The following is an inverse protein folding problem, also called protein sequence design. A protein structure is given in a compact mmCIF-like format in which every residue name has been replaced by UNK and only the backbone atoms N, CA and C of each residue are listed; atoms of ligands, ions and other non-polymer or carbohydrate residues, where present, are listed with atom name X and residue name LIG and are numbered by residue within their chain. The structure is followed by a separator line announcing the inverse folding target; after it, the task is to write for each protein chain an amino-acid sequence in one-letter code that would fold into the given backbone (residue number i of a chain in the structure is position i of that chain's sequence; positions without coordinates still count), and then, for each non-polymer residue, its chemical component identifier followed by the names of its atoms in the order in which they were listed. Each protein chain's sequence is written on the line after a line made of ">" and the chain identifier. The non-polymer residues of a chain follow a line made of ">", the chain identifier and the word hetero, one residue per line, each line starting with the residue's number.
data_IF_146227063637
#
_entry.id   IF_146227063637
#
_cell.length_a   1.000
_cell.length_b   1.000
_cell.length_c   1.000
_cell.angle_alpha   90.00
_cell.angle_beta   90.00
_cell.angle_gamma   90.00
#
_symmetry.space_group_name_H-M   'P 1'
#
loop_
_entity.id
_entity.type
_entity.pdbx_description
1 polymer ?
#
# COMPACT_ATOMS: atom_id res chain seq x y z
N UNK A 1 -27.23 -10.42 38.17
CA UNK A 1 -27.62 -10.50 36.63
C UNK A 1 -26.81 -9.60 35.64
N UNK A 2 -26.11 -10.65 35.33
CA UNK A 2 -24.63 -10.35 34.46
C UNK A 2 -25.13 -9.55 32.81
N UNK A 3 -24.05 -8.21 32.56
CA UNK A 3 -24.21 -7.43 31.18
C UNK A 3 -24.43 -8.71 30.08
N UNK A 4 -25.45 -8.04 29.41
CA UNK A 4 -25.66 -8.35 28.15
C UNK A 4 -25.08 -8.04 27.33
N UNK A 5 -23.95 -9.06 26.66
CA UNK A 5 -22.90 -8.58 25.91
C UNK A 5 -22.69 -7.62 24.68
N UNK A 6 -22.22 -6.64 24.70
CA UNK A 6 -22.03 -5.58 23.33
C UNK A 6 -20.76 -7.19 22.79
N UNK A 7 -21.96 -6.83 21.45
CA UNK A 7 -21.13 -8.10 20.63
C UNK A 7 -19.93 -7.89 20.33
N UNK A 8 -18.71 -8.71 20.25
CA UNK A 8 -16.99 -8.55 19.96
C UNK A 8 -17.31 -8.54 18.31
N UNK A 9 -15.91 -7.84 18.33
CA UNK A 9 -14.95 -7.85 17.20
C UNK A 9 -16.07 -7.37 15.30
N UNK A 10 -16.21 -6.15 15.67
CA UNK A 10 -16.61 -5.94 13.85
C UNK A 10 -16.32 -4.39 13.15
N UNK A 11 -14.91 -4.17 13.59
CA UNK A 11 -14.04 -2.91 13.27
C UNK A 11 -13.69 -3.23 12.30
N UNK A 12 -14.10 -3.41 11.48
CA UNK A 12 -13.49 -3.63 9.73
C UNK A 12 -12.98 -2.26 9.65
N UNK A 13 -11.21 -3.03 10.22
CA UNK A 13 -10.42 -1.63 10.26
C UNK A 13 -10.57 -0.93 8.71
N UNK A 14 -10.31 0.33 8.71
CA UNK A 14 -10.36 1.20 7.31
C UNK A 14 -9.77 0.46 6.90
N UNK A 15 -10.09 0.31 5.39
CA UNK A 15 -9.49 -0.03 4.15
C UNK A 15 -7.99 0.34 4.21
N UNK A 16 -6.51 -0.11 4.04
CA UNK A 16 -5.42 -0.28 4.02
C UNK A 16 -5.15 1.56 3.55
N UNK A 17 -5.81 1.59 2.28
CA UNK A 17 -5.36 2.89 1.30
C UNK A 17 -5.94 4.03 1.85
N UNK A 18 -6.84 3.97 2.69
CA UNK A 18 -7.49 4.84 4.13
C UNK A 18 -6.81 5.70 4.99
N UNK A 19 -6.10 4.55 5.66
CA UNK A 19 -4.87 4.74 6.88
C UNK A 19 -3.94 5.15 5.86
N UNK A 20 -3.11 4.99 4.35
CA UNK A 20 -2.29 5.52 3.71
C UNK A 20 -2.51 6.82 3.28
N UNK A 21 -3.54 6.98 2.97
CA UNK A 21 -4.17 8.80 2.23
C UNK A 21 -3.56 9.84 2.68
N UNK A 22 -3.07 9.95 4.27
CA UNK A 22 -2.53 10.73 4.95
C UNK A 22 -1.18 10.75 5.04
N UNK A 23 -0.16 9.73 4.27
CA UNK A 23 0.68 9.24 4.30
C UNK A 23 2.08 10.22 3.05
N UNK A 24 3.09 11.09 3.36
CA UNK A 24 3.29 12.03 2.22
C UNK A 24 4.42 11.32 1.15
N UNK A 25 4.76 9.68 1.75
CA UNK A 25 5.34 8.94 0.98
C UNK A 25 4.48 7.88 -0.22
N UNK A 26 2.66 7.98 0.52
CA UNK A 26 1.50 7.53 -0.71
C UNK A 26 1.38 7.74 -1.66
N UNK A 27 0.88 7.74 -2.97
CA UNK A 27 0.60 8.26 -3.83
C UNK A 27 -0.47 7.95 -4.20
N UNK A 28 -1.09 7.10 -3.76
CA UNK A 28 -2.79 6.76 -4.60
C UNK A 28 -2.47 5.62 -5.81
N UNK A 29 -3.40 5.26 -6.39
CA UNK A 29 -3.41 4.67 -7.52
C UNK A 29 -2.32 5.62 -8.55
N UNK A 30 -0.99 5.13 -9.14
CA UNK A 30 0.03 5.69 -9.80
C UNK A 30 0.09 4.21 -10.33
N UNK A 31 0.76 4.42 -11.88
CA UNK A 31 1.15 3.60 -12.25
C UNK A 31 2.93 3.47 -12.74
N UNK A 32 3.61 2.59 -12.90
CA UNK A 32 4.95 2.18 -12.69
C UNK A 32 5.82 3.38 -13.68
N UNK A 33 5.17 4.12 -14.67
CA UNK A 33 5.84 4.83 -15.45
C UNK A 33 5.59 6.23 -14.51
N UNK A 34 4.57 6.44 -13.84
CA UNK A 34 4.45 7.49 -12.87
C UNK A 34 5.39 7.65 -11.86
N UNK A 35 5.46 6.57 -11.54
CA UNK A 35 6.07 6.18 -10.11
C UNK A 35 8.01 6.57 -10.56
N UNK A 36 8.09 5.82 -11.38
CA UNK A 36 9.57 6.34 -11.83
C UNK A 36 9.55 7.55 -11.92
N UNK A 37 9.22 8.42 -12.85
CA UNK A 37 9.19 10.28 -12.93
C UNK A 37 9.17 10.65 -11.75
N UNK A 38 9.05 10.48 -10.41
CA UNK A 38 8.86 11.03 -9.28
C UNK A 38 10.31 10.56 -8.91
N UNK A 39 10.77 9.71 -9.08
CA UNK A 39 12.07 9.36 -8.21
C UNK A 39 13.36 10.32 -9.25
N UNK A 40 14.23 10.93 -8.40
CA UNK A 40 15.24 11.72 -8.66
C UNK A 40 16.52 11.55 -8.24
N UNK A 41 16.52 11.11 -7.57
CA UNK A 41 17.88 10.38 -6.65
C UNK A 41 17.67 9.46 -6.21
N UNK A 42 19.07 8.53 -5.86
CA UNK A 42 18.94 7.21 -5.03
C UNK A 42 18.68 7.06 -3.71
N UNK A 43 17.63 6.58 -3.10
CA UNK A 43 17.12 6.29 -2.36
C UNK A 43 15.74 7.27 -2.23
N UNK A 44 15.33 7.97 -2.73
CA UNK A 44 13.97 7.83 -3.04
C UNK A 44 13.27 7.27 -2.74
N UNK A 45 12.08 7.32 -2.71
CA UNK A 45 11.01 6.12 -2.90
C UNK A 45 9.70 6.65 -2.72
N UNK A 46 8.50 5.75 -2.96
CA UNK A 46 6.90 6.09 -2.47
C UNK A 46 6.30 5.16 -3.10
N UNK A 47 5.36 4.79 -1.98
CA UNK A 47 4.46 3.36 -2.44
C UNK A 47 2.96 3.87 -3.00
N UNK A 48 2.63 3.05 -4.01
CA UNK A 48 1.31 3.17 -4.69
C UNK A 48 0.64 1.91 -4.83
N UNK A 49 -0.65 2.13 -4.86
CA UNK A 49 -1.56 1.23 -4.87
C UNK A 49 -1.67 0.92 -6.27
N UNK A 50 -1.48 -0.42 -7.14
CA UNK A 50 -1.67 -0.81 -8.51
C UNK A 50 -2.58 -0.56 -9.40
N UNK A 51 -2.12 0.44 -10.32
CA UNK A 51 -3.62 0.32 -11.22
C UNK A 51 -4.85 -0.18 -11.71
N UNK A 52 -3.74 -1.32 -12.15
CA UNK A 52 -4.72 -2.57 -12.62
C UNK A 52 -5.50 -3.94 -11.72
N UNK A 53 -5.04 -3.33 -10.17
CA UNK A 53 -5.38 -4.70 -9.42
C UNK A 53 -5.45 -3.96 -7.67
N UNK A 54 -6.80 -3.46 -7.82
CA UNK A 54 -6.80 -2.40 -5.97
C UNK A 54 -7.00 -3.55 -4.96
N UNK A 55 -6.43 -2.98 -4.41
CA UNK A 55 -5.45 -3.25 -2.79
C UNK A 55 -4.37 -4.33 -3.25
N UNK A 56 -3.39 -4.02 -4.25
CA UNK A 56 -1.79 -4.04 -4.55
C UNK A 56 -1.06 -3.49 -4.38
N UNK A 57 -0.40 -3.13 -2.95
CA UNK A 57 0.58 -2.48 -3.48
C UNK A 57 1.82 -2.06 -3.44
N UNK A 58 2.91 -1.19 -4.06
CA UNK A 58 4.01 -1.62 -4.45
C UNK A 58 4.80 -0.58 -3.94
N UNK A 59 6.09 -0.64 -2.80
CA UNK A 59 7.24 -0.02 -2.95
C UNK A 59 7.72 0.61 -3.93
N UNK A 60 7.77 1.62 -4.80
CA UNK A 60 8.91 2.32 -5.73
C UNK A 60 10.23 2.55 -5.24
N UNK A 61 10.83 2.45 -5.25
CA UNK A 61 12.47 2.88 -5.16
C UNK A 61 13.47 2.82 -5.94
N UNK A 62 14.23 4.11 -5.92
CA UNK A 62 15.79 4.68 -6.76
C UNK A 62 16.96 3.93 -5.79
N UNK A 63 17.70 3.19 -6.65
CA UNK A 63 18.95 2.41 -6.39
C UNK A 63 19.71 2.07 -7.43
N UNK A 64 20.68 3.00 -7.20
CA UNK A 64 21.97 2.60 -7.99
C UNK A 64 21.80 3.30 -9.39
N UNK A 65 20.73 4.04 -9.63
CA UNK A 65 20.27 4.46 -11.35
C UNK A 65 19.30 3.76 -11.43
N UNK A 66 18.82 2.50 -10.94
CA UNK A 66 17.84 1.80 -11.27
C UNK A 66 16.47 2.29 -10.63
N UNK A 67 15.51 2.39 -10.90
CA UNK A 67 14.14 1.82 -10.52
C UNK A 67 13.83 0.76 -10.22
N UNK A 68 13.77 0.80 -8.75
CA UNK A 68 13.13 -1.09 -8.17
C UNK A 68 11.48 -0.90 -7.82
N UNK A 69 10.88 -1.91 -8.03
CA UNK A 69 9.56 -2.24 -7.40
C UNK A 69 9.60 -3.24 -6.94
N UNK A 70 9.26 -3.17 -5.55
CA UNK A 70 8.63 -4.30 -4.42
C UNK A 70 7.46 -4.33 -4.08
N UNK A 71 7.14 -5.64 -4.53
CA UNK A 71 5.08 -6.07 -4.06
C UNK A 71 5.14 -5.96 -2.48
N UNK A 72 4.19 -5.15 -2.58
CA UNK A 72 3.70 -5.17 -0.48
C UNK A 72 2.52 -6.71 -0.79
N UNK A 73 3.06 -7.63 -0.32
CA UNK A 73 2.13 -8.47 0.88
C UNK A 73 1.91 -8.57 1.98
N UNK A 74 0.47 -8.46 2.45
CA UNK A 74 0.52 -8.99 4.05
C UNK A 74 1.19 -9.79 4.21
N UNK A 75 1.99 -9.69 5.65
CA UNK A 75 2.43 -10.62 6.62
C UNK A 75 1.78 -11.96 6.38
N UNK A 76 0.91 -12.27 6.27
CA UNK A 76 0.18 -13.85 5.76
C UNK A 76 0.39 -14.50 4.19
N UNK A 77 0.78 -13.79 3.54
CA UNK A 77 1.47 -13.71 2.64
C UNK A 77 0.68 -14.13 1.48
N UNK A 78 -0.62 -13.19 1.56
CA UNK A 78 -1.70 -13.35 0.97
C UNK A 78 -1.95 -12.59 -0.49
N UNK A 79 -1.51 -12.77 -1.38
CA UNK A 79 -1.92 -12.27 -2.34
C UNK A 79 -3.43 -12.44 -2.79
N UNK A 80 -3.70 -11.71 -2.50
CA UNK A 80 -5.59 -11.85 -2.68
C UNK A 80 -5.54 -12.23 -4.09
N UNK A 81 -5.68 -13.74 -5.41
CA UNK A 81 -5.65 -13.63 -5.97
C UNK A 81 -7.37 -13.98 -6.42
N UNK A 82 -7.90 -13.21 -6.68
CA UNK A 82 -9.24 -13.64 -7.40
C UNK A 82 -9.52 -14.74 -8.41
#
# INVERSE_FOLDING_TARGET
>A
PFNAALGVSGAVAPPLAEQLQNEPWFHGPLSRRQAERLLTKDGDFLVRESSTTPGQYVLTGQQGGQPKHLLLVDPEGVVSKM
#
